data_IF_845908842111
#
_entry.id   IF_845908842111
#
_cell.length_a   1.000
_cell.length_b   1.000
_cell.length_c   1.000
_cell.angle_alpha   90.00
_cell.angle_beta   90.00
_cell.angle_gamma   90.00
#
_symmetry.space_group_name_H-M   'P 1'
#
loop_
_entity.id
_entity.type
_entity.pdbx_description
1 polymer ?
#
# COMPACT_ATOMS: atom_id res chain seq x y z
N UNK A 1 27.60 14.65 -11.67
CA UNK A 1 26.38 13.70 -12.02
C UNK A 1 25.97 13.06 -10.53
N UNK A 2 26.33 13.75 -9.25
CA UNK A 2 25.90 12.93 -7.91
C UNK A 2 24.28 13.52 -7.45
N UNK A 3 23.59 14.50 -8.40
CA UNK A 3 22.14 15.17 -8.04
C UNK A 3 20.81 14.51 -8.40
N UNK A 4 21.66 13.75 -9.67
CA UNK A 4 20.46 12.76 -10.26
C UNK A 4 20.05 11.59 -9.36
N UNK A 5 20.78 11.15 -8.48
CA UNK A 5 19.95 9.80 -7.67
C UNK A 5 19.48 10.24 -6.46
N UNK A 6 19.93 11.59 -6.07
CA UNK A 6 18.78 12.04 -4.83
C UNK A 6 17.73 11.90 -4.99
N UNK A 7 17.34 12.17 -6.28
CA UNK A 7 15.85 12.15 -6.51
C UNK A 7 14.90 11.23 -7.01
N UNK A 8 15.88 10.10 -7.59
CA UNK A 8 15.41 8.51 -7.95
C UNK A 8 15.01 8.06 -6.48
N UNK A 9 16.07 8.30 -5.42
CA UNK A 9 16.17 7.65 -3.75
C UNK A 9 15.04 7.79 -3.79
N UNK A 10 13.91 9.02 -3.17
CA UNK A 10 12.63 9.10 -2.86
C UNK A 10 11.69 8.98 -3.13
N UNK A 11 11.92 8.68 -4.35
CA UNK A 11 10.57 7.35 -5.40
C UNK A 11 10.21 6.24 -4.97
N UNK A 12 11.49 5.63 -4.63
CA UNK A 12 11.15 4.09 -4.15
C UNK A 12 10.37 3.75 -2.90
N UNK A 13 11.22 4.89 -2.11
CA UNK A 13 10.71 5.01 -0.30
C UNK A 13 9.05 4.91 -0.54
N UNK A 14 8.90 6.20 -1.30
CA UNK A 14 7.35 6.81 -0.71
C UNK A 14 6.44 5.24 -1.80
N UNK A 15 6.88 4.76 -2.80
CA UNK A 15 5.73 3.48 -3.67
C UNK A 15 6.32 2.35 -2.40
N UNK A 16 7.33 2.32 -1.87
CA UNK A 16 7.46 1.05 -1.53
C UNK A 16 6.43 1.09 0.09
N UNK A 17 6.03 2.40 0.37
CA UNK A 17 5.02 2.45 1.76
C UNK A 17 3.54 1.91 1.50
N UNK A 18 3.59 2.77 0.56
CA UNK A 18 2.23 2.51 -0.09
C UNK A 18 1.54 1.38 -0.84
N UNK A 19 3.08 0.20 -1.68
CA UNK A 19 2.79 -0.79 -2.10
C UNK A 19 2.81 -2.45 -1.08
N UNK A 20 3.37 -1.69 0.05
CA UNK A 20 3.37 -2.56 1.38
C UNK A 20 2.08 -2.60 1.99
N UNK A 21 1.53 -1.25 2.10
CA UNK A 21 0.11 -1.28 3.00
C UNK A 21 -0.70 -1.85 1.54
N UNK A 22 -0.68 -1.89 0.57
CA UNK A 22 -1.60 -2.30 -0.77
C UNK A 22 -1.22 -3.64 -0.50
N UNK A 23 0.07 -4.82 -0.79
CA UNK A 23 0.01 -6.06 -0.67
C UNK A 23 -0.63 -6.90 0.51
N UNK A 24 -0.01 -5.89 1.89
CA UNK A 24 -0.78 -6.40 3.41
C UNK A 24 -2.35 -6.30 3.17
N UNK A 25 -3.07 -5.55 2.57
CA UNK A 25 -4.30 -5.75 2.15
C UNK A 25 -5.27 -6.00 1.61
N UNK A 26 -4.32 -6.82 -0.06
CA UNK A 26 -4.51 -7.58 -1.18
C UNK A 26 -4.40 -9.07 0.20
N UNK A 27 -3.42 -9.29 0.48
CA UNK A 27 -2.99 -10.87 1.67
C UNK A 27 -4.52 -10.70 2.07
N UNK A 28 -5.23 -9.60 2.91
CA UNK A 28 -6.19 -10.18 4.13
C UNK A 28 -7.54 -10.16 3.45
N UNK A 29 -7.48 -9.07 2.55
CA UNK A 29 -8.48 -9.08 1.45
C UNK A 29 -8.78 -11.10 0.69
N UNK A 30 -7.96 -10.89 -0.12
CA UNK A 30 -8.07 -12.26 -0.47
C UNK A 30 -8.79 -13.89 0.29
N UNK A 31 -8.01 -13.39 1.82
CA UNK A 31 -8.38 -14.35 2.60
C UNK A 31 -9.76 -14.28 3.23
N UNK A 32 -10.02 -12.69 3.67
CA UNK A 32 -11.63 -12.54 3.78
C UNK A 32 -12.16 -12.91 2.50
N UNK A 33 -12.43 -12.55 1.43
CA UNK A 33 -12.76 -13.02 -0.21
C UNK A 33 -13.07 -13.86 -0.23
N UNK A 34 -11.98 -15.08 -0.05
CA UNK A 34 -12.01 -16.73 -0.11
C UNK A 34 -13.32 -16.93 1.27
N UNK A 35 -13.32 -16.75 2.12
CA UNK A 35 -14.39 -16.67 3.20
C UNK A 35 -15.95 -16.42 2.90
N UNK A 36 -16.06 -15.30 2.20
CA UNK A 36 -17.36 -15.17 1.76
C UNK A 36 -17.39 -15.53 0.30
N UNK A 37 -16.82 -16.33 -0.47
CA UNK A 37 -17.12 -17.17 -1.86
C UNK A 37 -16.72 -16.37 -3.13
N UNK A 38 -16.33 -14.49 -2.72
CA UNK A 38 -16.54 -13.26 -3.26
C UNK A 38 -15.11 -12.87 -3.31
N UNK A 39 -13.93 -13.74 -3.94
CA UNK A 39 -12.52 -13.40 -4.04
C UNK A 39 -12.41 -11.96 -4.56
N UNK A 40 -13.13 -11.65 -5.72
CA UNK A 40 -12.89 -10.00 -6.25
C UNK A 40 -13.40 -9.02 -5.46
N UNK A 41 -14.52 -9.21 -4.57
CA UNK A 41 -15.01 -8.48 -3.60
C UNK A 41 -13.62 -7.98 -2.60
N UNK A 42 -13.33 -9.50 -1.75
CA UNK A 42 -12.50 -9.40 -1.20
C UNK A 42 -11.23 -8.58 -1.37
N UNK A 43 -10.43 -8.81 -2.45
CA UNK A 43 -9.80 -8.15 -2.86
C UNK A 43 -9.86 -6.54 -3.15
N UNK A 44 -10.72 -6.00 -3.57
CA UNK A 44 -10.83 -4.60 -3.94
C UNK A 44 -11.04 -3.97 -2.52
N UNK A 45 -11.76 -4.32 -1.43
CA UNK A 45 -11.93 -4.09 -0.25
C UNK A 45 -10.47 -4.42 0.27
N UNK A 46 -9.63 -5.03 0.05
CA UNK A 46 -8.37 -5.43 0.66
C UNK A 46 -7.42 -3.87 -0.24
N UNK A 47 -7.48 -3.49 -1.05
CA UNK A 47 -6.65 -3.13 -2.20
C UNK A 47 -7.28 -1.46 -1.41
N UNK A 48 -8.31 -1.33 -1.12
CA UNK A 48 -9.26 0.36 -0.65
C UNK A 48 -8.14 0.30 0.45
N UNK A 49 -8.32 -0.52 1.66
CA UNK A 49 -8.18 -0.71 2.65
C UNK A 49 -6.76 -0.42 2.69
N UNK A 50 -5.87 -0.92 2.26
CA UNK A 50 -4.31 -1.45 2.09
C UNK A 50 -3.94 -0.02 1.11
N UNK A 51 -4.06 0.31 0.22
CA UNK A 51 -3.98 1.69 -0.13
C UNK A 51 -4.58 2.86 0.88
N UNK A 52 -5.11 2.72 1.57
CA UNK A 52 -6.00 4.19 2.11
C UNK A 52 -5.04 4.01 3.59
N UNK A 53 -4.41 3.13 3.89
CA UNK A 53 -4.19 2.62 5.36
C UNK A 53 -1.83 3.12 4.83
N UNK A 54 -1.77 2.83 4.02
CA UNK A 54 -0.25 3.26 3.01
C UNK A 54 -0.03 4.55 3.11
N UNK A 55 -1.65 5.22 2.68
CA UNK A 55 -1.49 6.29 2.38
C UNK A 55 -1.71 7.58 3.65
N UNK A 56 -2.22 6.89 4.70
CA UNK A 56 -2.76 7.64 5.97
C UNK A 56 -1.33 7.68 6.65
N UNK A 57 -0.82 6.23 6.85
CA UNK A 57 0.71 5.88 7.92
C UNK A 57 1.59 6.70 7.02
N UNK A 58 1.58 7.22 5.64
CA UNK A 58 2.65 8.23 5.20
C UNK A 58 2.61 9.84 5.94
N UNK A 59 0.81 10.06 5.27
CA UNK A 59 0.36 11.46 6.13
C UNK A 59 0.42 11.74 7.27
N UNK A 60 0.82 10.10 8.48
CA UNK A 60 0.98 10.86 9.73
C UNK A 60 2.94 10.64 9.61
N UNK A 61 3.34 9.74 9.07
CA UNK A 61 4.72 9.98 8.98
C UNK A 61 5.93 11.12 8.40
N UNK A 62 4.67 11.92 7.43
CA UNK A 62 5.09 13.48 7.21
C UNK A 62 4.73 14.54 8.20
N UNK A 63 4.56 14.16 9.28
CA UNK A 63 4.38 15.03 10.56
C UNK A 63 5.01 15.06 12.13
N UNK A 64 6.07 13.78 11.90
CA UNK A 64 7.25 13.60 12.24
C UNK A 64 8.26 13.86 11.92
#
# INVERSE_FOLDING_TARGET
MRGARAICRRMDDEYGSIALGIAIGVGIGAAIGTAIDDVPVGIGVGIAVGAGLGGLLRSWRRKR
#
